data_IF_870942583326
#
_entry.id   IF_870942583326
#
_cell.length_a   1.000
_cell.length_b   1.000
_cell.length_c   1.000
_cell.angle_alpha   90.00
_cell.angle_beta   90.00
_cell.angle_gamma   90.00
#
_symmetry.space_group_name_H-M   'P 1'
#
loop_
_entity.id
_entity.type
_entity.pdbx_description
1 polymer ?
#
# COMPACT_ATOMS: atom_id res chain seq x y z
N UNK A 1 -2.46 34.24 -5.06
CA UNK A 1 -1.83 32.60 -4.42
C UNK A 1 -3.29 31.85 -4.38
N UNK A 2 -4.38 31.50 -4.31
CA UNK A 2 -5.52 30.39 -3.75
C UNK A 2 -5.49 29.50 -5.26
N UNK A 3 -5.91 30.30 -6.59
CA UNK A 3 -5.42 29.59 -7.56
C UNK A 3 -4.23 28.67 -7.99
N UNK A 4 -3.42 28.69 -7.51
CA UNK A 4 -2.20 28.17 -7.45
C UNK A 4 -1.83 27.03 -6.84
N UNK A 5 -2.37 27.31 -5.36
CA UNK A 5 -2.99 26.00 -4.55
C UNK A 5 -3.79 25.01 -4.89
N UNK A 6 -4.69 25.50 -5.59
CA UNK A 6 -5.98 25.10 -5.89
C UNK A 6 -5.54 23.85 -7.62
N UNK A 7 -4.61 24.62 -8.31
CA UNK A 7 -4.47 23.74 -9.29
C UNK A 7 -3.44 22.84 -8.92
N UNK A 8 -2.42 23.42 -8.13
CA UNK A 8 -1.71 21.97 -7.40
C UNK A 8 -2.22 21.16 -6.86
N UNK A 9 -3.63 21.47 -5.44
CA UNK A 9 -4.42 20.01 -5.50
C UNK A 9 -4.88 19.61 -6.49
N UNK A 10 -5.40 19.70 -7.21
CA UNK A 10 -6.00 19.25 -8.66
C UNK A 10 -4.79 18.30 -9.11
N UNK A 11 -4.04 19.04 -9.41
CA UNK A 11 -2.51 17.80 -9.89
C UNK A 11 -2.11 16.77 -9.39
N UNK A 12 -2.29 16.89 -8.19
CA UNK A 12 -1.81 16.07 -6.99
C UNK A 12 -2.96 15.10 -6.63
N UNK A 13 -4.25 14.81 -7.18
CA UNK A 13 -5.31 14.60 -7.28
C UNK A 13 -4.76 12.87 -8.06
N UNK A 14 -4.56 12.58 -9.13
CA UNK A 14 -4.43 11.37 -9.63
C UNK A 14 -3.10 10.65 -8.98
N UNK A 15 -1.66 11.50 -8.58
CA UNK A 15 -1.46 10.44 -7.72
C UNK A 15 -1.54 10.30 -6.55
N UNK A 16 -2.37 10.91 -5.72
CA UNK A 16 -3.16 10.49 -4.77
C UNK A 16 -3.57 9.06 -4.57
N UNK A 17 -4.21 8.96 -5.82
CA UNK A 17 -5.06 8.17 -5.77
C UNK A 17 -4.11 6.45 -6.55
N UNK A 18 -3.56 6.97 -7.35
CA UNK A 18 -2.42 5.56 -7.66
C UNK A 18 -1.46 5.24 -6.69
N UNK A 19 -1.24 6.58 -5.90
CA UNK A 19 -0.36 5.87 -4.31
C UNK A 19 -1.50 5.04 -3.27
N UNK A 20 -2.56 5.70 -3.04
CA UNK A 20 -3.68 5.42 -2.26
C UNK A 20 -3.66 3.23 -2.78
N UNK A 21 -3.66 3.32 -4.00
CA UNK A 21 -3.84 2.14 -4.84
C UNK A 21 -2.62 0.90 -4.58
N UNK A 22 -1.60 1.80 -4.01
CA UNK A 22 0.03 0.91 -4.35
C UNK A 22 -0.03 0.54 -2.27
N UNK A 23 -0.89 1.39 -1.45
CA UNK A 23 -0.96 0.66 -0.44
C UNK A 23 -2.06 -0.42 -0.22
N UNK A 24 -1.66 -1.66 -0.73
CA UNK A 24 -2.40 -2.48 -0.43
C UNK A 24 -2.93 -3.82 0.91
N UNK A 25 -3.42 -4.57 1.10
CA UNK A 25 -2.98 -5.27 2.50
C UNK A 25 -1.97 -6.60 2.29
N UNK A 26 -1.91 -6.95 1.28
CA UNK A 26 -0.31 -7.75 0.73
C UNK A 26 1.14 -6.86 1.26
N UNK A 27 0.94 -5.42 0.50
CA UNK A 27 2.14 -4.95 0.51
C UNK A 27 2.52 -4.12 2.06
N UNK A 28 1.55 -3.96 2.93
CA UNK A 28 1.22 -3.78 3.98
C UNK A 28 2.04 -5.02 5.00
N UNK A 29 1.32 -6.26 4.47
CA UNK A 29 1.76 -7.66 4.65
C UNK A 29 3.54 -7.76 4.80
N UNK A 30 3.29 -7.86 3.55
CA UNK A 30 5.10 -8.23 3.09
C UNK A 30 5.86 -6.61 3.65
N UNK A 31 5.44 -5.78 3.99
CA UNK A 31 6.83 -4.60 4.37
C UNK A 31 6.71 -4.95 6.10
N UNK A 32 5.09 -5.67 6.76
CA UNK A 32 5.19 -5.78 8.24
C UNK A 32 6.32 -7.02 8.65
N UNK A 33 5.73 -8.06 7.38
CA UNK A 33 7.05 -9.65 7.95
C UNK A 33 8.40 -9.16 7.52
N UNK A 34 8.74 -8.08 6.80
CA UNK A 34 10.12 -8.03 6.09
C UNK A 34 10.95 -6.79 7.42
N UNK A 35 9.46 -5.57 8.16
CA UNK A 35 10.66 -5.01 8.98
C UNK A 35 10.70 -5.78 9.99
N UNK A 36 9.54 -6.97 10.93
CA UNK A 36 9.67 -7.88 11.65
C UNK A 36 10.90 -8.60 11.63
N UNK A 37 11.90 -9.27 10.32
CA UNK A 37 12.62 -9.52 10.37
C UNK A 37 14.38 -8.76 10.29
N UNK A 38 13.98 -7.51 9.22
CA UNK A 38 14.79 -6.98 9.10
C UNK A 38 15.03 -5.60 9.98
N UNK A 39 14.42 -5.10 10.73
CA UNK A 39 14.18 -4.09 11.68
C UNK A 39 14.19 -2.88 10.64
N UNK A 40 14.76 -2.06 11.44
CA UNK A 40 15.25 -0.47 10.46
C UNK A 40 16.25 -0.56 9.31
N UNK A 41 16.98 -2.12 8.99
CA UNK A 41 18.18 -1.83 8.07
C UNK A 41 17.53 -2.30 6.82
N UNK A 42 16.29 -2.45 6.33
CA UNK A 42 15.53 -2.12 5.21
C UNK A 42 15.19 -0.54 4.55
N UNK A 43 14.96 0.27 5.62
CA UNK A 43 14.90 1.59 5.18
C UNK A 43 15.32 2.48 3.91
N UNK A 44 17.12 1.75 3.84
CA UNK A 44 18.05 2.29 2.45
C UNK A 44 17.10 1.94 1.48
N UNK A 45 16.71 0.72 1.33
CA UNK A 45 15.65 0.79 -0.16
C UNK A 45 14.94 1.60 -0.86
N UNK A 46 14.17 2.19 0.22
CA UNK A 46 13.16 3.35 -0.06
C UNK A 46 14.20 4.59 -0.67
N UNK A 47 15.32 4.98 -0.49
CA UNK A 47 15.68 5.91 -1.47
C UNK A 47 16.03 5.37 -2.88
N UNK A 48 16.06 3.46 -3.15
CA UNK A 48 16.28 3.26 -4.73
C UNK A 48 14.46 3.00 -5.37
N UNK A 49 13.47 2.28 -4.34
CA UNK A 49 12.31 1.75 -4.66
C UNK A 49 11.34 3.37 -4.86
N UNK A 50 11.68 4.22 -4.44
CA UNK A 50 10.31 5.92 -4.88
C UNK A 50 10.93 5.88 -6.07
N UNK A 51 12.07 6.56 -6.68
CA UNK A 51 12.69 6.84 -7.69
C UNK A 51 11.81 5.95 -8.71
N UNK A 52 12.64 4.85 -8.63
CA UNK A 52 11.84 3.91 -9.53
C UNK A 52 10.48 3.52 -9.66
N UNK A 53 9.86 3.97 -8.77
CA UNK A 53 8.38 3.34 -8.48
C UNK A 53 7.72 4.95 -9.84
N UNK A 54 8.43 6.00 -8.92
CA UNK A 54 7.86 7.67 -10.09
C UNK A 54 7.59 7.35 -11.36
N UNK A 55 9.05 6.91 -11.78
CA UNK A 55 9.58 6.84 -12.88
C UNK A 55 8.48 6.01 -13.75
N UNK A 56 8.12 4.65 -13.42
CA UNK A 56 7.13 3.58 -13.53
C UNK A 56 5.57 4.00 -14.05
N UNK A 57 5.07 5.17 -12.79
CA UNK A 57 3.99 5.71 -13.11
C UNK A 57 3.56 6.90 -13.79
N UNK A 58 5.05 7.43 -14.51
CA UNK A 58 5.15 8.21 -15.21
C UNK A 58 5.26 7.73 -16.41
N UNK A 59 5.71 6.28 -16.67
CA UNK A 59 5.83 5.93 -18.23
C UNK A 59 4.23 5.14 -18.35
N UNK A 60 3.27 5.33 -16.99
CA UNK A 60 1.49 4.61 -17.48
C UNK A 60 1.07 5.79 -17.92
N UNK A 61 1.19 6.82 -17.44
CA UNK A 61 0.56 8.09 -17.97
C UNK A 61 0.94 8.43 -19.07
N UNK A 62 1.88 8.09 -19.79
CA UNK A 62 2.38 8.55 -21.30
C UNK A 62 1.66 7.45 -22.11
N UNK A 63 0.17 6.92 -21.81
CA UNK A 63 -0.05 6.12 -22.54
C UNK A 63 0.60 4.61 -23.22
N UNK A 64 1.11 4.04 -22.54
CA UNK A 64 2.16 2.91 -22.66
C UNK A 64 1.65 1.80 -23.65
N UNK A 65 0.34 1.81 -23.66
CA UNK A 65 -0.64 0.82 -24.59
C UNK A 65 -0.48 1.45 -25.70
N UNK A 66 -0.15 2.33 -26.20
CA UNK A 66 -0.53 3.02 -27.58
C UNK A 66 0.92 2.73 -28.09
N UNK A 67 2.54 2.76 -27.58
CA UNK A 67 3.35 2.84 -27.86
C UNK A 67 4.34 1.18 -28.07
N UNK A 68 3.66 0.66 -27.01
CA UNK A 68 4.41 -0.88 -27.03
C UNK A 68 3.74 -1.51 -28.22
N UNK A 69 2.84 -1.57 -28.70
CA UNK A 69 1.97 -2.23 -29.64
C UNK A 69 2.79 -1.43 -31.41
N UNK A 70 3.48 -0.70 -31.10
CA UNK A 70 4.00 -0.06 -32.17
C UNK A 70 5.52 -0.62 -32.48
N UNK A 71 6.31 -0.48 -30.74
CA UNK A 71 7.89 -0.89 -30.67
C UNK A 71 8.28 -2.27 -30.43
N UNK A 72 6.97 -2.51 -29.77
CA UNK A 72 7.49 -4.12 -29.46
C UNK A 72 6.95 -5.63 -30.14
N UNK A 73 7.31 -6.59 -30.70
CA UNK A 73 7.07 -7.69 -31.32
C UNK A 73 5.91 -8.81 -29.91
N UNK A 74 5.32 -9.40 -30.81
CA UNK A 74 3.85 -10.05 -30.08
C UNK A 74 4.35 -10.71 -29.16
N UNK A 75 5.15 -11.80 -29.38
CA UNK A 75 5.69 -12.85 -28.22
C UNK A 75 6.26 -11.86 -27.30
N UNK A 76 6.47 -10.89 -26.99
CA UNK A 76 7.44 -10.26 -26.17
C UNK A 76 5.69 -10.20 -25.16
N UNK A 77 4.62 -9.41 -25.88
CA UNK A 77 3.68 -9.28 -25.01
C UNK A 77 3.11 -10.40 -24.60
N UNK A 78 3.06 -11.41 -25.43
CA UNK A 78 2.82 -12.17 -24.51
C UNK A 78 3.37 -13.20 -23.69
N UNK A 79 4.35 -13.30 -23.99
CA UNK A 79 4.75 -13.27 -22.41
C UNK A 79 5.14 -12.46 -20.98
N UNK A 80 4.88 -11.39 -21.56
CA UNK A 80 4.63 -10.52 -20.14
C UNK A 80 3.00 -10.63 -19.79
N UNK A 81 2.34 -10.80 -20.93
CA UNK A 81 0.94 -11.26 -20.30
C UNK A 81 1.00 -12.75 -19.18
N UNK A 82 1.56 -13.56 -19.92
CA UNK A 82 1.74 -14.77 -19.05
C UNK A 82 2.16 -14.97 -17.82
N UNK A 83 3.42 -14.04 -17.36
CA UNK A 83 4.11 -13.82 -16.43
C UNK A 83 2.95 -12.94 -15.67
N UNK A 84 2.28 -11.64 -15.91
CA UNK A 84 1.50 -10.69 -15.10
C UNK A 84 0.33 -11.39 -14.76
N UNK A 85 -0.34 -12.25 -15.61
CA UNK A 85 -1.84 -12.57 -15.23
C UNK A 85 -1.58 -13.50 -13.99
N UNK A 86 -1.05 -14.60 -13.59
CA UNK A 86 -0.59 -15.36 -12.18
C UNK A 86 0.09 -14.28 -11.32
N UNK A 87 0.86 -13.23 -11.09
CA UNK A 87 0.95 -12.16 -10.34
C UNK A 87 0.10 -11.12 -9.97
N UNK A 88 -1.15 -11.06 -10.66
CA UNK A 88 -2.36 -10.83 -10.37
C UNK A 88 -3.47 -10.38 -9.78
N UNK A 89 -3.18 -12.36 -10.22
CA UNK A 89 -5.03 -13.35 -9.61
C UNK A 89 -4.21 -14.08 -8.11
N UNK A 90 -2.67 -14.01 -8.12
CA UNK A 90 -2.18 -14.16 -6.53
C UNK A 90 -2.13 -13.00 -5.56
N UNK A 91 -2.06 -11.41 -6.03
CA UNK A 91 -2.24 -10.40 -5.50
C UNK A 91 -3.59 -10.25 -5.46
N UNK A 92 -4.55 -10.74 -6.07
CA UNK A 92 -5.69 -10.71 -5.41
C UNK A 92 -6.14 -11.44 -4.18
N UNK A 93 -5.53 -13.09 -4.87
CA UNK A 93 -6.00 -13.86 -3.83
C UNK A 93 -5.33 -13.75 -2.16
N UNK A 94 -4.21 -12.79 -2.44
CA UNK A 94 -3.69 -12.18 -1.27
C UNK A 94 -4.34 -11.08 -0.19
N UNK A 95 -5.43 -10.10 -0.95
CA UNK A 95 -5.84 -9.39 -0.41
C UNK A 95 -7.12 -10.03 0.30
N UNK A 96 -7.70 -11.26 -0.31
CA UNK A 96 -9.02 -12.19 0.04
C UNK A 96 -8.52 -12.66 1.60
N UNK A 97 -7.28 -12.89 1.19
CA UNK A 97 -6.74 -13.82 2.62
C UNK A 97 -6.48 -13.11 3.74
N UNK A 98 -5.75 -11.71 3.36
CA UNK A 98 -5.33 -11.29 4.64
C UNK A 98 -6.61 -10.25 4.94
N UNK A 99 -7.74 -9.90 4.21
CA UNK A 99 -9.14 -9.54 4.97
C UNK A 99 -10.01 -10.49 5.53
N UNK A 100 -9.73 -11.95 5.41
CA UNK A 100 -10.20 -12.91 6.53
C UNK A 100 -9.64 -13.19 7.60
N UNK A 101 -8.31 -12.47 7.77
CA UNK A 101 -7.29 -12.85 9.15
C UNK A 101 -7.89 -11.60 9.92
N UNK A 102 -7.93 -10.95 9.25
CA UNK A 102 -8.31 -9.38 10.40
C UNK A 102 -9.98 -9.65 10.75
N UNK A 103 -11.06 -10.17 9.85
CA UNK A 103 -11.93 -10.46 10.39
C UNK A 103 -12.29 -11.61 11.93
N UNK A 104 -11.29 -12.64 11.70
CA UNK A 104 -10.95 -13.47 12.27
C UNK A 104 -10.65 -12.97 13.57
N UNK A 105 -9.51 -12.10 13.69
CA UNK A 105 -9.51 -11.29 15.14
C UNK A 105 -10.74 -9.96 15.53
N UNK A 106 -11.56 -9.62 14.95
CA UNK A 106 -12.62 -8.84 15.24
C UNK A 106 -14.24 -9.09 15.09
N UNK A 107 -14.07 -10.54 14.75
CA UNK A 107 -15.52 -11.52 14.69
C UNK A 107 -15.35 -12.95 14.81
N UNK A 108 -14.88 -13.28 15.55
CA UNK A 108 -13.91 -14.80 15.96
C UNK A 108 -15.28 -15.83 15.42
N UNK A 109 -16.35 -15.47 15.55
CA UNK A 109 -17.84 -16.31 15.61
C UNK A 109 -18.28 -16.96 14.21
N UNK A 110 -17.93 -16.03 13.24
CA UNK A 110 -18.40 -16.16 12.07
C UNK A 110 -17.56 -16.72 10.69
N UNK A 111 -18.25 -17.64 9.87
CA UNK A 111 -17.10 -18.66 8.93
C UNK A 111 -16.42 -17.52 7.82
N UNK A 112 -15.15 -17.73 8.00
CA UNK A 112 -14.48 -16.77 7.00
C UNK A 112 -15.07 -16.87 5.12
N UNK A 113 -15.79 -17.79 5.65
CA UNK A 113 -16.37 -18.22 3.62
C UNK A 113 -17.54 -17.22 3.68
N UNK A 114 -18.35 -16.95 4.15
CA UNK A 114 -19.12 -15.94 4.36
C UNK A 114 -19.29 -14.35 3.73
N UNK A 115 -17.59 -13.98 4.99
CA UNK A 115 -17.21 -12.84 4.75
C UNK A 115 -16.33 -12.56 3.62
N UNK A 116 -15.67 -13.70 2.87
CA UNK A 116 -15.14 -13.56 1.77
C UNK A 116 -15.59 -13.43 0.72
N UNK A 117 -16.98 -13.84 0.48
CA UNK A 117 -18.12 -13.42 -0.35
C UNK A 117 -18.37 -12.43 -0.54
N UNK A 118 -18.52 -11.86 0.89
CA UNK A 118 -19.14 -10.49 1.10
C UNK A 118 -17.82 -9.52 0.41
N UNK A 119 -17.02 -9.51 1.53
CA UNK A 119 -16.19 -8.64 0.89
C UNK A 119 -15.30 -8.64 -0.72
N UNK A 120 -15.68 -9.53 -1.03
CA UNK A 120 -15.39 -9.98 -2.88
C UNK A 120 -16.36 -9.28 -3.13
N UNK A 121 -17.56 -9.36 -3.29
CA UNK A 121 -19.15 -9.10 -3.75
C UNK A 121 -19.40 -7.68 -3.35
N UNK A 122 -19.58 -6.98 -2.27
CA UNK A 122 -19.72 -5.75 -2.10
C UNK A 122 -18.85 -4.80 -3.01
N UNK A 123 -17.27 -4.95 -3.24
CA UNK A 123 -16.46 -4.02 -3.89
C UNK A 123 -16.78 -4.42 -5.45
N UNK A 124 -17.24 -5.61 -5.84
CA UNK A 124 -17.41 -5.99 -7.22
C UNK A 124 -18.90 -5.10 -7.97
N UNK A 125 -19.86 -5.00 -6.59
CA UNK A 125 -20.84 -4.44 -7.08
C UNK A 125 -20.67 -2.38 -7.04
N UNK A 126 -19.89 -2.25 -6.57
CA UNK A 126 -19.42 -0.38 -6.22
C UNK A 126 -18.62 -0.57 -7.58
N UNK A 127 -17.90 -1.28 -7.80
CA UNK A 127 -16.66 -1.72 -8.98
C UNK A 127 -18.16 -1.02 -10.84
N UNK A 128 -18.82 -1.97 -11.05
CA UNK A 128 -20.03 -2.01 -11.54
C UNK A 128 -20.80 -1.02 -11.57
N UNK A 129 -20.98 -0.44 -10.68
CA UNK A 129 -22.52 0.74 -10.45
C UNK A 129 -21.66 2.05 -10.31
N UNK A 130 -20.71 2.45 -9.56
CA UNK A 130 -19.62 3.48 -9.47
C UNK A 130 -19.25 4.37 -10.98
N UNK A 131 -19.15 5.67 -11.00
CA UNK A 131 -18.37 5.87 -12.02
C UNK A 131 -17.24 6.37 -11.55
N UNK A 132 -15.95 6.32 -12.04
CA UNK A 132 -14.46 6.16 -11.55
C UNK A 132 -13.91 7.35 -10.64
N UNK A 133 -14.60 8.24 -11.19
CA UNK A 133 -14.34 10.15 -10.65
C UNK A 133 -14.73 9.52 -8.69
N UNK A 134 -15.74 8.83 -8.72
CA UNK A 134 -16.26 8.66 -7.23
C UNK A 134 -15.42 7.55 -6.61
N UNK A 135 -14.90 6.22 -7.12
CA UNK A 135 -13.96 5.61 -6.58
C UNK A 135 -12.70 6.46 -6.75
N UNK A 136 -12.37 7.42 -7.01
CA UNK A 136 -10.90 7.69 -7.07
C UNK A 136 -10.81 8.68 -5.99
N UNK A 137 -12.30 9.64 -5.42
CA UNK A 137 -12.60 10.35 -4.15
C UNK A 137 -12.68 9.35 -3.08
N UNK A 138 -13.40 8.35 -2.91
CA UNK A 138 -13.61 7.10 -1.85
C UNK A 138 -12.14 6.78 -1.67
N UNK A 139 -10.99 6.28 -2.26
CA UNK A 139 -9.54 6.24 -2.15
C UNK A 139 -8.93 7.08 -1.26
N UNK A 140 -9.14 8.45 -1.81
CA UNK A 140 -8.40 9.17 -1.05
C UNK A 140 -8.45 9.63 0.08
N UNK A 141 -9.80 9.42 0.39
CA UNK A 141 -10.58 9.29 2.05
C UNK A 141 -9.56 8.08 2.85
N UNK A 142 -10.06 6.93 1.97
CA UNK A 142 -8.95 5.53 2.49
C UNK A 142 -7.74 5.79 2.92
N UNK A 143 -7.01 6.22 1.98
CA UNK A 143 -5.69 6.41 2.19
C UNK A 143 -5.08 7.36 3.53
N UNK A 144 -6.17 8.08 4.26
CA UNK A 144 -5.68 9.28 5.44
C UNK A 144 -5.69 8.35 6.31
N UNK A 145 -6.42 7.06 6.52
CA UNK A 145 -7.16 6.16 7.56
C UNK A 145 -5.45 5.05 8.07
N UNK A 146 -5.06 4.67 6.82
CA UNK A 146 -3.69 3.82 7.41
C UNK A 146 -2.68 4.63 7.53
N UNK A 147 -2.46 5.93 7.16
CA UNK A 147 -1.45 6.97 7.36
C UNK A 147 -1.72 7.35 8.89
N UNK A 148 -2.82 7.61 9.17
CA UNK A 148 -2.73 8.18 10.42
C UNK A 148 -2.14 6.75 11.57
N UNK A 149 -2.70 5.56 11.42
CA UNK A 149 -2.33 4.16 12.33
C UNK A 149 -0.77 4.19 12.30
N UNK A 150 -0.31 4.71 10.93
CA UNK A 150 1.50 4.77 10.90
C UNK A 150 1.99 5.76 11.73
N UNK A 151 1.56 6.79 11.29
CA UNK A 151 1.80 8.12 11.97
C UNK A 151 2.26 7.61 14.00
N UNK A 152 0.87 7.45 14.37
CA UNK A 152 0.28 6.94 15.68
C UNK A 152 1.70 5.84 16.16
N UNK A 153 1.38 5.13 15.33
CA UNK A 153 2.81 3.51 15.72
C UNK A 153 3.94 4.07 15.93
N UNK A 154 4.48 5.06 14.85
CA UNK A 154 5.60 5.69 14.81
C UNK A 154 5.73 6.86 15.47
N UNK A 155 5.07 7.26 16.34
CA UNK A 155 5.09 8.26 17.52
C UNK A 155 5.58 7.32 18.75
N UNK A 156 4.75 6.25 19.09
CA UNK A 156 4.75 5.64 19.97
C UNK A 156 6.19 4.92 20.12
N UNK A 157 6.51 4.43 19.21
CA UNK A 157 8.03 3.66 18.71
C UNK A 157 9.14 4.42 19.10
N UNK A 158 8.98 5.94 18.68
CA UNK A 158 10.01 6.74 19.00
C UNK A 158 9.63 7.06 20.91
N UNK A 159 8.99 6.71 21.50
CA UNK A 159 8.71 7.42 22.87
C UNK A 159 8.91 6.13 23.14
N UNK A 160 8.64 4.94 22.66
CA UNK A 160 9.06 3.63 23.20
C UNK A 160 11.12 3.29 22.99
N UNK A 161 11.56 3.90 22.10
CA UNK A 161 12.53 3.97 21.52
C UNK A 161 13.41 4.94 22.99
N UNK A 162 13.11 6.08 22.96
CA UNK A 162 13.51 7.08 23.83
C UNK A 162 13.63 6.65 25.39
N UNK A 163 12.52 5.97 25.55
CA UNK A 163 12.28 5.49 27.16
C UNK A 163 13.56 4.23 27.21
N UNK A 164 13.62 3.05 26.45
CA UNK A 164 14.37 2.31 26.59
C UNK A 164 16.16 2.42 26.52
N UNK A 165 16.13 3.83 25.98
CA UNK A 165 17.83 4.21 25.96
C UNK A 165 17.48 5.30 27.04
N UNK A 166 17.16 6.00 27.71
CA UNK A 166 17.09 6.51 28.87
C UNK A 166 16.72 5.93 30.42
N UNK A 167 16.10 4.41 30.30
CA UNK A 167 16.18 3.34 31.44
C UNK A 167 17.48 2.63 30.94
N UNK A 168 18.05 2.46 29.67
CA UNK A 168 19.78 1.97 30.05
C UNK A 168 20.71 2.80 30.34
N UNK A 169 20.54 3.97 30.49
CA UNK A 169 21.15 4.98 30.66
C UNK A 169 21.07 4.98 32.36
N UNK A 170 20.09 5.15 32.86
CA UNK A 170 19.55 4.66 34.00
C UNK A 170 20.45 3.87 34.93
N UNK A 171 20.28 2.32 34.45
CA UNK A 171 20.49 1.39 35.05
C UNK A 171 22.38 1.22 34.98
N UNK A 172 22.67 2.14 33.62
CA UNK A 172 24.63 1.96 33.81
C UNK A 172 24.61 3.14 34.69
N UNK A 173 23.88 4.15 35.30
CA UNK A 173 24.57 4.86 36.16
C UNK A 173 24.36 4.57 37.59
N UNK A 174 23.37 3.50 37.96
CA UNK A 174 23.37 2.50 39.04
C UNK A 174 24.03 1.44 39.31
N UNK A 175 24.32 0.83 38.66
CA UNK A 175 24.33 -0.32 38.74
C UNK A 175 26.01 -0.98 37.76
N UNK A 176 27.04 0.04 37.38
CA UNK A 176 28.44 0.22 37.38
C UNK A 176 29.20 0.67 37.98
N UNK A 177 28.41 0.25 39.49
CA UNK A 177 30.20 -0.03 40.47
C UNK A 177 30.84 -1.25 40.71
#
# INVERSE_FOLDING_TARGET
MFKKVKKFLKALGPGIVTGASDDDPSGISTYSQGGAKYGLAALWTVIITIPLMAAVQDCDRIRLTTTLRKHYPKWVLYLLIIFSVPAIVLNIGAYITDMNAVEHLIFPAVHAIVFSVLFTGVPLFFIIYLPYSTLGSVQKYLFLTPMEILIGTCLDLNLGYLSFRAYRFYLRKNYAG
#
